data_IF_070467543800
#
_entry.id   IF_070467543800
#
_cell.length_a   1.000
_cell.length_b   1.000
_cell.length_c   1.000
_cell.angle_alpha   90.00
_cell.angle_beta   90.00
_cell.angle_gamma   90.00
#
_symmetry.space_group_name_H-M   'P 1'
#
loop_
_entity.id
_entity.type
_entity.pdbx_description
1 polymer ?
#
# COMPACT_ATOMS: atom_id res chain seq x y z
N UNK A 1 -14.60 -15.39 -5.63
CA UNK A 1 -14.20 -14.59 -4.51
C UNK A 1 -12.84 -14.79 -3.55
N UNK A 2 -12.36 -13.89 -3.41
CA UNK A 2 -10.95 -14.17 -2.76
C UNK A 2 -11.09 -14.74 -1.26
N UNK A 3 -10.44 -16.18 -0.88
CA UNK A 3 -10.98 -16.84 0.22
C UNK A 3 -10.33 -16.06 1.52
N UNK A 4 -10.05 -14.89 1.32
CA UNK A 4 -9.15 -14.20 2.39
C UNK A 4 -10.06 -12.89 3.08
N UNK A 5 -11.02 -12.77 2.26
CA UNK A 5 -11.97 -11.62 1.74
C UNK A 5 -13.36 -11.59 3.12
N UNK A 6 -13.58 -12.98 3.44
CA UNK A 6 -14.84 -13.26 4.64
C UNK A 6 -13.84 -13.25 5.79
N UNK A 7 -12.65 -13.61 6.01
CA UNK A 7 -11.74 -13.48 7.29
C UNK A 7 -11.29 -11.84 7.77
N UNK A 8 -10.93 -11.00 6.30
CA UNK A 8 -10.87 -9.83 6.46
C UNK A 8 -12.42 -8.59 6.94
N UNK A 9 -13.48 -9.37 6.34
CA UNK A 9 -14.32 -8.33 6.78
C UNK A 9 -15.25 -8.95 7.60
N UNK A 10 -15.09 -9.87 8.25
CA UNK A 10 -15.44 -10.39 9.72
C UNK A 10 -14.50 -9.84 11.07
N UNK A 11 -13.04 -10.26 10.96
CA UNK A 11 -12.39 -8.96 11.57
C UNK A 11 -12.36 -7.92 11.61
N UNK A 12 -13.09 -7.28 10.27
CA UNK A 12 -13.06 -5.64 10.61
C UNK A 12 -14.06 -5.27 10.86
N UNK A 13 -15.16 -6.29 11.52
CA UNK A 13 -16.54 -5.68 11.90
C UNK A 13 -16.04 -5.48 13.55
N UNK A 14 -14.87 -6.27 14.37
CA UNK A 14 -14.50 -6.16 15.43
C UNK A 14 -13.36 -5.33 15.49
N UNK A 15 -13.23 -4.74 14.31
CA UNK A 15 -11.63 -3.63 14.33
C UNK A 15 -11.47 -3.45 15.65
N UNK A 16 -12.29 -2.45 16.47
CA UNK A 16 -12.03 -1.63 17.63
C UNK A 16 -11.21 -2.63 19.05
N UNK A 17 -11.47 -3.98 18.83
CA UNK A 17 -10.80 -4.93 20.06
C UNK A 17 -9.60 -5.51 19.29
N UNK A 18 -9.25 -5.34 18.05
CA UNK A 18 -8.01 -6.15 17.54
C UNK A 18 -6.91 -5.17 17.48
N UNK A 19 -5.72 -5.69 18.14
CA UNK A 19 -4.54 -4.51 18.41
C UNK A 19 -3.48 -6.06 18.40
N UNK A 20 -2.15 -5.31 18.12
CA UNK A 20 -0.66 -6.66 17.63
C UNK A 20 -0.87 -7.48 18.98
N UNK A 21 -1.31 -7.44 20.03
CA UNK A 21 -0.62 -8.69 20.98
C UNK A 21 -1.92 -9.82 20.96
N UNK A 22 -3.37 -9.33 20.63
CA UNK A 22 -3.73 -10.39 20.45
C UNK A 22 -4.74 -10.89 19.15
N UNK A 23 -4.69 -9.91 17.95
CA UNK A 23 -4.53 -10.38 16.39
C UNK A 23 -4.11 -11.92 16.69
N UNK A 24 -4.84 -12.77 16.06
CA UNK A 24 -4.61 -14.17 15.68
C UNK A 24 -3.35 -14.15 14.06
N UNK A 25 -2.45 -15.50 14.51
CA UNK A 25 -1.62 -15.41 12.96
C UNK A 25 -2.22 -15.84 12.10
N UNK A 26 -3.37 -16.03 11.51
CA UNK A 26 -4.07 -16.65 10.82
C UNK A 26 -4.38 -14.87 10.13
N UNK A 27 -4.97 -14.12 10.80
CA UNK A 27 -5.55 -12.86 10.63
C UNK A 27 -4.05 -11.94 9.91
N UNK A 28 -3.16 -12.13 10.96
CA UNK A 28 -1.74 -11.16 9.80
C UNK A 28 -1.43 -11.61 8.89
N UNK A 29 -1.56 -13.33 8.90
CA UNK A 29 -0.90 -13.91 7.79
C UNK A 29 -1.90 -13.35 6.27
N UNK A 30 -3.06 -12.94 6.56
CA UNK A 30 -3.95 -12.99 5.41
C UNK A 30 -3.73 -11.49 5.11
N UNK A 31 -3.83 -10.16 6.17
CA UNK A 31 -3.70 -9.01 5.97
C UNK A 31 -2.94 -8.91 5.05
N UNK A 32 -1.12 -9.54 5.80
CA UNK A 32 0.10 -9.16 4.87
C UNK A 32 0.09 -9.79 4.05
N UNK A 33 -0.55 -10.98 3.53
CA UNK A 33 -0.79 -11.10 1.53
C UNK A 33 -1.34 -10.18 1.17
N UNK A 34 -2.70 -9.53 1.79
CA UNK A 34 -3.09 -8.20 0.82
C UNK A 34 -2.59 -7.29 0.55
N UNK A 35 -1.60 -7.07 1.65
CA UNK A 35 -0.55 -5.86 1.41
C UNK A 35 0.48 -6.11 0.47
N UNK A 36 0.79 -7.00 0.22
CA UNK A 36 1.69 -7.82 -0.63
C UNK A 36 1.28 -7.43 -1.88
N UNK A 37 0.00 -8.41 -2.22
CA UNK A 37 -0.57 -8.38 -3.37
C UNK A 37 -1.25 -6.36 -3.71
N UNK A 38 -1.16 -5.91 -2.78
CA UNK A 38 -1.01 -4.46 -3.68
C UNK A 38 -0.47 -4.02 -4.12
N UNK A 39 1.28 -4.11 -3.12
CA UNK A 39 2.16 -3.59 -3.59
C UNK A 39 3.47 -4.06 -4.59
N UNK A 40 2.80 -5.36 -5.29
CA UNK A 40 3.17 -5.82 -6.35
C UNK A 40 2.15 -5.36 -7.58
N UNK A 41 0.96 -4.74 -7.53
CA UNK A 41 -0.24 -4.71 -8.73
C UNK A 41 -0.64 -6.17 -8.83
N UNK A 42 -0.76 -7.01 -8.08
CA UNK A 42 -1.68 -8.19 -8.31
C UNK A 42 -2.48 -7.89 -7.77
N UNK A 43 -3.49 -7.11 -6.94
CA UNK A 43 -4.39 -6.57 -6.36
C UNK A 43 -4.49 -4.78 -6.54
N UNK A 44 -5.93 -4.35 -6.63
CA UNK A 44 -5.97 -3.12 -6.88
C UNK A 44 -7.58 -2.31 -5.98
N UNK A 45 -7.11 -1.63 -5.31
CA UNK A 45 -8.23 -0.84 -4.35
C UNK A 45 -9.42 -0.92 -5.10
N UNK A 46 -9.05 0.03 -6.22
CA UNK A 46 -10.21 0.16 -7.63
C UNK A 46 -10.11 -0.13 -8.79
N UNK A 47 -10.67 -0.80 -9.73
CA UNK A 47 -10.31 -1.39 -11.22
C UNK A 47 -11.55 -1.13 -12.17
N UNK A 48 -11.74 -0.93 -13.02
CA UNK A 48 -12.36 -0.54 -14.42
C UNK A 48 -13.34 -2.00 -14.26
N UNK A 49 -14.27 -1.47 -14.63
CA UNK A 49 -15.35 -3.04 -14.83
C UNK A 49 -15.32 -2.88 -16.51
N UNK A 50 -14.47 -4.18 -16.93
CA UNK A 50 -14.15 -4.40 -18.39
C UNK A 50 -13.60 -3.06 -18.86
N UNK A 51 -13.99 -2.88 -20.26
CA UNK A 51 -13.53 -1.37 -20.76
C UNK A 51 -14.27 -0.53 -20.65
N UNK A 52 -14.88 0.11 -20.12
CA UNK A 52 -15.68 0.90 -19.63
C UNK A 52 -15.38 1.62 -18.47
N UNK A 53 -15.62 2.95 -18.64
CA UNK A 53 -14.94 4.19 -17.89
C UNK A 53 -15.84 4.30 -16.65
N UNK A 54 -16.47 2.76 -16.37
CA UNK A 54 -17.01 2.75 -14.95
C UNK A 54 -15.64 2.34 -14.08
N UNK A 55 -15.61 2.61 -12.83
CA UNK A 55 -15.01 2.28 -11.88
C UNK A 55 -15.58 1.84 -10.75
N UNK A 56 -14.83 0.21 -9.93
CA UNK A 56 -15.34 -0.59 -8.98
C UNK A 56 -14.68 -0.69 -8.16
N UNK A 57 -15.23 -0.53 -6.58
CA UNK A 57 -13.75 0.44 -5.32
C UNK A 57 -14.37 -1.43 -4.38
N UNK A 58 -13.14 -2.15 -4.66
CA UNK A 58 -13.32 -3.11 -3.51
C UNK A 58 -13.06 -3.03 -2.37
N UNK A 59 -14.66 -3.11 -1.42
CA UNK A 59 -13.97 -2.30 -0.09
C UNK A 59 -13.69 -3.04 1.14
N UNK A 60 -13.16 -5.14 0.47
CA UNK A 60 -12.50 -5.35 1.31
C UNK A 60 -10.81 -5.34 1.81
N UNK A 61 -10.39 -4.70 0.60
CA UNK A 61 -9.03 -4.45 0.03
C UNK A 61 -8.62 -2.82 1.03
N UNK A 62 -9.58 -1.94 0.97
CA UNK A 62 -9.84 -0.80 1.84
C UNK A 62 -10.03 -1.47 3.25
N UNK A 63 -10.54 -2.32 3.80
CA UNK A 63 -10.49 -3.01 5.03
C UNK A 63 -9.13 -3.58 5.63
N UNK A 64 -8.96 -4.04 4.76
CA UNK A 64 -7.38 -4.88 4.69
C UNK A 64 -6.02 -3.84 5.25
N UNK A 65 -6.46 -2.59 4.22
CA UNK A 65 -5.54 -2.00 4.45
C UNK A 65 -5.77 -1.11 5.78
N UNK A 66 -6.71 -0.88 6.22
CA UNK A 66 -7.53 -0.31 7.84
C UNK A 66 -7.02 -1.06 8.89
N UNK A 67 -7.17 -2.50 8.47
CA UNK A 67 -6.85 -3.57 9.88
C UNK A 67 -5.00 -3.73 9.78
N UNK A 68 -4.44 -3.43 8.77
CA UNK A 68 -3.29 -3.25 9.04
C UNK A 68 -2.52 -2.45 9.79
N UNK A 69 -3.12 -1.41 9.96
CA UNK A 69 -2.89 -0.34 11.28
C UNK A 69 -2.80 -0.67 12.63
N UNK A 70 -3.66 -1.99 12.86
CA UNK A 70 -4.31 -2.36 14.17
C UNK A 70 -3.25 -3.30 14.89
N UNK A 71 -2.31 -4.07 13.47
CA UNK A 71 -2.17 -5.09 13.82
C UNK A 71 -0.08 -5.17 14.13
N UNK A 72 0.19 -3.92 13.69
CA UNK A 72 1.67 -3.38 13.93
C UNK A 72 1.61 -2.57 15.14
N UNK A 73 2.70 -2.26 15.42
CA UNK A 73 2.99 -1.33 16.69
C UNK A 73 4.05 0.00 15.66
N UNK A 74 4.12 1.40 16.28
CA UNK A 74 4.92 1.85 15.68
C UNK A 74 5.99 1.72 16.14
N UNK A 75 7.46 2.27 15.27
CA UNK A 75 8.39 1.59 15.29
C UNK A 75 9.46 3.02 14.92
N UNK A 76 10.48 2.91 15.61
CA UNK A 76 11.25 4.05 15.29
C UNK A 76 11.92 3.34 13.90
N UNK A 77 11.89 4.49 12.72
CA UNK A 77 12.65 4.28 11.51
C UNK A 77 13.60 5.05 11.32
N UNK A 78 14.67 5.02 10.66
CA UNK A 78 16.14 5.87 10.54
C UNK A 78 16.43 5.90 9.03
N UNK A 79 16.44 6.99 8.28
CA UNK A 79 16.76 6.91 6.73
C UNK A 79 18.34 7.75 6.29
N UNK A 80 19.06 8.36 7.84
CA UNK A 80 20.49 8.41 7.52
C UNK A 80 20.12 9.95 7.31
N UNK A 81 18.78 10.80 7.51
CA UNK A 81 18.57 11.63 7.38
C UNK A 81 17.92 11.95 8.66
N UNK A 82 16.89 11.81 8.58
CA UNK A 82 16.19 12.21 9.62
C UNK A 82 15.34 10.74 10.37
N UNK A 83 15.01 10.98 11.15
CA UNK A 83 14.07 9.73 11.83
C UNK A 83 12.17 9.60 12.01
N UNK A 84 11.67 8.40 11.88
CA UNK A 84 10.30 8.85 11.62
C UNK A 84 9.87 7.66 12.37
N UNK A 85 8.91 8.11 13.01
CA UNK A 85 7.94 7.00 14.16
C UNK A 85 6.62 6.48 13.61
N UNK A 86 6.97 5.63 12.71
CA UNK A 86 5.52 4.85 12.32
C UNK A 86 5.43 3.56 11.79
N UNK A 87 4.33 3.13 11.60
CA UNK A 87 4.00 1.34 11.28
C UNK A 87 3.96 0.85 10.15
N UNK A 88 4.08 1.87 8.98
CA UNK A 88 4.29 1.08 8.14
C UNK A 88 5.33 2.01 6.98
N UNK A 89 6.27 1.06 6.51
CA UNK A 89 8.00 0.93 6.27
C UNK A 89 7.39 1.69 5.14
N UNK A 90 8.37 2.55 4.45
CA UNK A 90 8.67 3.16 2.73
C UNK A 90 8.88 1.86 2.29
N UNK A 91 8.42 1.97 0.72
CA UNK A 91 8.42 1.17 -0.19
C UNK A 91 9.63 1.08 -0.63
N UNK A 92 10.43 1.61 -0.46
CA UNK A 92 12.05 1.38 -1.17
C UNK A 92 13.00 1.39 -0.11
N UNK A 93 12.46 1.54 1.16
CA UNK A 93 13.61 1.13 2.49
C UNK A 93 14.69 0.48 2.62
N UNK A 94 14.21 -1.23 1.48
CA UNK A 94 15.51 -2.17 0.58
C UNK A 94 15.63 -2.35 -0.33
N UNK A 95 15.44 -1.23 -1.63
CA UNK A 95 15.78 -1.61 -2.73
C UNK A 95 17.13 -1.28 -3.03
N UNK A 96 17.73 -2.08 -3.88
CA UNK A 96 19.07 -1.83 -4.10
C UNK A 96 18.99 -1.16 -5.84
N UNK A 97 20.09 -0.69 -6.68
CA UNK A 97 19.85 -0.62 -7.70
C UNK A 97 19.18 -1.16 -8.68
N UNK A 98 19.95 -2.71 -8.30
CA UNK A 98 18.71 -3.53 -9.44
C UNK A 98 17.59 -3.47 -9.21
N UNK A 99 17.44 -3.59 -8.08
CA UNK A 99 15.44 -3.49 -7.89
C UNK A 99 14.87 -2.33 -8.54
N UNK A 100 15.61 -0.84 -8.39
CA UNK A 100 15.20 0.25 -9.12
C UNK A 100 15.14 -0.38 -10.52
N UNK A 101 16.12 -0.83 -11.30
CA UNK A 101 16.13 -1.07 -12.83
C UNK A 101 15.38 -2.13 -12.84
N UNK A 102 15.30 -2.97 -12.27
CA UNK A 102 14.30 -3.90 -12.66
C UNK A 102 12.44 -3.22 -12.56
N UNK A 103 12.38 -2.27 -11.58
CA UNK A 103 10.96 -1.94 -11.79
C UNK A 103 10.67 -0.68 -12.69
N UNK A 104 11.78 -0.48 -13.34
CA UNK A 104 12.15 1.23 -14.64
C UNK A 104 10.96 2.01 -14.58
N UNK A 105 11.39 2.79 -13.06
CA UNK A 105 10.34 3.65 -12.60
C UNK A 105 11.60 4.58 -12.10
N UNK A 106 11.43 6.46 -12.14
CA UNK A 106 12.02 6.94 -11.78
C UNK A 106 11.63 7.33 -10.05
N UNK A 107 12.22 7.61 -9.18
CA UNK A 107 12.09 8.02 -7.69
C UNK A 107 12.94 9.44 -7.56
N UNK A 108 12.50 10.31 -7.67
CA UNK A 108 13.07 11.90 -6.90
C UNK A 108 13.12 12.34 -5.54
N UNK A 109 14.85 12.73 -5.47
CA UNK A 109 14.86 12.59 -3.60
C UNK A 109 13.44 13.20 -3.11
N UNK A 110 13.07 13.11 -1.86
CA UNK A 110 11.95 13.32 -0.71
C UNK A 110 10.71 12.92 -1.65
N UNK A 111 10.47 12.17 -2.57
CA UNK A 111 9.08 11.16 -2.97
C UNK A 111 9.29 10.41 -1.77
N UNK A 112 7.83 10.01 -1.29
CA UNK A 112 7.73 9.35 0.12
C UNK A 112 6.60 8.26 -0.73
N UNK A 113 7.43 6.98 -0.56
CA UNK A 113 6.01 6.22 -0.98
C UNK A 113 6.11 4.76 0.10
N UNK A 114 4.87 4.77 0.78
CA UNK A 114 4.38 3.75 1.69
C UNK A 114 4.64 2.47 1.12
N UNK A 115 5.17 1.41 1.77
CA UNK A 115 4.60 0.03 1.15
C UNK A 115 2.85 -0.30 0.99
N UNK A 116 2.99 -1.54 0.33
CA UNK A 116 1.28 -1.82 -0.06
C UNK A 116 0.77 -0.44 -1.34
N UNK A 117 1.86 -0.15 -1.92
CA UNK A 117 1.63 1.01 -3.22
C UNK A 117 2.19 0.21 -4.39
N UNK A 118 1.16 0.35 -5.17
CA UNK A 118 2.37 -0.38 -6.96
C UNK A 118 2.69 0.85 -7.43
N UNK A 119 3.54 0.76 -8.23
CA UNK A 119 4.43 1.83 -8.90
C UNK A 119 4.61 1.05 -10.28
N UNK A 120 4.10 1.65 -11.71
CA UNK A 120 4.18 1.29 -13.36
C UNK A 120 5.60 1.62 -13.23
N UNK A 121 6.02 0.82 -14.73
CA UNK A 121 7.23 0.81 -15.19
C UNK A 121 7.29 2.47 -15.91
N UNK A 122 8.28 2.97 -16.10
CA UNK A 122 8.30 4.07 -16.83
C UNK A 122 7.49 5.52 -15.87
N UNK A 123 6.85 5.55 -14.47
CA UNK A 123 6.22 5.89 -13.72
C UNK A 123 7.31 6.83 -13.59
N UNK A 124 7.12 8.55 -13.35
CA UNK A 124 8.00 9.25 -12.56
C UNK A 124 7.21 9.68 -11.02
N UNK A 125 8.14 9.56 -10.30
CA UNK A 125 7.92 10.70 -8.90
C UNK A 125 8.93 11.49 -8.37
N UNK A 126 7.96 12.78 -8.85
CA UNK A 126 8.35 13.96 -8.37
C UNK A 126 8.45 13.67 -6.79
N UNK A 127 8.63 14.76 -6.17
CA UNK A 127 8.44 15.21 -4.54
C UNK A 127 7.00 15.23 -4.12
N UNK A 128 6.38 14.02 -3.45
CA UNK A 128 5.11 13.95 -3.61
C UNK A 128 4.92 12.56 -2.56
N UNK A 129 3.63 12.47 -2.75
CA UNK A 129 3.37 11.40 -1.26
C UNK A 129 2.26 10.12 -2.08
N UNK A 130 2.91 9.07 -2.05
CA UNK A 130 1.99 8.22 -2.74
C UNK A 130 1.60 6.73 -1.16
N UNK A 131 0.51 7.07 -0.99
CA UNK A 131 -0.09 6.30 0.27
C UNK A 131 -0.34 4.61 0.36
N UNK A 132 -0.30 3.90 0.94
CA UNK A 132 -0.90 2.32 1.16
C UNK A 132 -2.04 2.10 0.28
N UNK A 133 -2.37 1.45 -0.68
CA UNK A 133 -3.16 0.95 -1.18
C UNK A 133 -3.68 2.23 -2.70
N UNK A 134 -2.38 2.76 -2.46
CA UNK A 134 -2.78 3.60 -4.03
C UNK A 134 -2.25 2.63 -5.26
N UNK A 135 -2.15 2.76 -6.37
CA UNK A 135 -1.67 2.29 -7.63
C UNK A 135 -1.34 3.38 -8.99
N UNK A 136 -0.13 3.77 -8.89
CA UNK A 136 0.21 4.30 -9.36
C UNK A 136 0.49 3.80 -11.39
N UNK A 137 -0.17 4.06 -12.48
CA UNK A 137 -0.16 3.10 -13.15
C UNK A 137 1.30 3.22 -14.37
N UNK A 138 1.38 2.88 -15.51
CA UNK A 138 2.45 2.61 -16.20
C UNK A 138 2.41 4.23 -17.18
N UNK A 139 4.15 4.64 -16.89
CA UNK A 139 3.90 5.93 -17.43
C UNK A 139 3.75 7.05 -17.14
N UNK A 140 2.76 7.03 -15.98
CA UNK A 140 2.39 8.34 -14.64
C UNK A 140 3.55 9.17 -14.26
N UNK A 141 3.15 10.45 -14.26
CA UNK A 141 3.87 11.09 -13.49
C UNK A 141 3.06 11.68 -12.40
N UNK A 142 4.04 11.34 -11.27
CA UNK A 142 3.36 11.83 -10.02
C UNK A 142 4.01 13.10 -9.63
N UNK A 143 3.38 14.29 -9.79
CA UNK A 143 3.60 15.70 -10.03
C UNK A 143 4.61 16.17 -8.64
N UNK A 144 5.04 17.45 -8.41
CA UNK A 144 5.34 17.99 -7.15
C UNK A 144 3.96 18.33 -6.12
N UNK A 145 4.50 17.64 -5.37
CA UNK A 145 3.29 17.87 -3.66
C UNK A 145 2.32 17.38 -3.93
N UNK A 146 2.10 16.52 -5.11
CA UNK A 146 1.05 15.73 -5.43
C UNK A 146 0.76 14.50 -4.47
N UNK A 147 -0.66 14.26 -4.37
CA UNK A 147 -0.90 13.32 -2.97
C UNK A 147 -1.55 12.17 -3.70
N UNK A 148 -1.37 10.67 -4.19
CA UNK A 148 -1.98 9.85 -4.92
C UNK A 148 -2.77 8.87 -3.13
N UNK A 149 -3.87 8.67 -2.92
CA UNK A 149 -4.29 7.57 -2.27
C UNK A 149 -5.22 6.50 -2.06
N UNK A 150 -4.93 5.71 -1.77
CA UNK A 150 -5.81 4.41 -2.04
C UNK A 150 -7.34 4.98 -2.20
N UNK A 151 -7.87 6.17 -1.76
CA UNK A 151 -9.37 6.55 -1.43
C UNK A 151 -9.88 6.81 -2.93
N UNK A 152 -10.62 5.83 -3.28
CA UNK A 152 -11.90 6.25 -3.35
C UNK A 152 -12.78 7.12 -2.08
N UNK A 153 -12.56 7.87 -1.86
CA UNK A 153 -13.35 9.19 -0.91
C UNK A 153 -14.46 8.87 -0.93
#
# INVERSE_FOLDING_TARGET
MDPRQSIIETAFEDRANINPANASAELKANVESVIKDLDTGTLRVASRIGDTQTWETHQWLKKAVLLSFRLDDNVLMDDGVTKYFDKVPPKFANYSEADFKAGGFRVVPNAIVRRGSFIGKNAVLMPSYVNIGAYVGEGTMVDTWATDRKSVV
#
